data_IF_627202599187
#
_entry.id   IF_627202599187
#
_cell.length_a   1.000
_cell.length_b   1.000
_cell.length_c   1.000
_cell.angle_alpha   90.00
_cell.angle_beta   90.00
_cell.angle_gamma   90.00
#
_symmetry.space_group_name_H-M   'P 1'
#
loop_
_entity.id
_entity.type
_entity.pdbx_description
1 polymer ?
#
# COMPACT_ATOMS: atom_id res chain seq x y z
N UNK A 1 25.16 46.79 35.86
CA UNK A 1 24.38 46.01 34.94
C UNK A 1 23.14 45.75 35.56
N UNK A 2 23.02 45.97 33.49
CA UNK A 2 21.64 46.15 33.75
C UNK A 2 20.96 44.91 33.18
N UNK A 3 19.63 45.36 33.77
CA UNK A 3 18.68 44.36 33.48
C UNK A 3 17.89 43.86 32.17
N UNK A 4 18.50 44.38 31.42
CA UNK A 4 18.58 44.41 29.87
C UNK A 4 19.74 42.81 29.61
N UNK A 5 20.66 42.66 30.19
CA UNK A 5 21.58 42.11 29.89
C UNK A 5 21.72 40.84 30.37
N UNK A 6 20.62 40.60 31.50
CA UNK A 6 20.38 39.97 32.60
C UNK A 6 19.77 38.78 31.88
N UNK A 7 18.45 39.52 31.24
CA UNK A 7 17.50 39.03 30.40
C UNK A 7 17.81 37.96 29.47
N UNK A 8 18.17 38.76 28.24
CA UNK A 8 18.98 38.75 27.07
C UNK A 8 20.40 37.42 27.56
N UNK A 9 20.96 36.86 28.46
CA UNK A 9 21.69 36.01 29.34
C UNK A 9 20.72 34.84 29.47
N UNK A 10 19.63 34.93 30.08
CA UNK A 10 18.99 33.89 30.85
C UNK A 10 18.36 33.41 29.21
N UNK A 11 17.74 34.33 28.53
CA UNK A 11 16.74 33.81 27.12
C UNK A 11 17.89 32.92 26.37
N UNK A 12 19.21 33.45 25.75
CA UNK A 12 19.99 32.82 25.06
C UNK A 12 20.41 31.10 26.09
N UNK A 13 20.13 31.52 26.71
CA UNK A 13 20.94 30.12 27.68
C UNK A 13 20.13 28.94 28.05
N UNK A 14 18.50 29.46 27.95
CA UNK A 14 17.39 28.53 27.84
C UNK A 14 17.26 27.85 26.35
N UNK A 15 17.57 28.63 24.81
CA UNK A 15 17.53 27.94 23.95
C UNK A 15 18.85 27.15 23.60
N UNK A 16 19.79 27.33 24.10
CA UNK A 16 20.90 26.72 24.30
C UNK A 16 20.74 25.21 24.58
N UNK A 17 20.02 25.01 25.86
CA UNK A 17 19.65 24.06 26.58
C UNK A 17 18.83 23.67 26.04
N UNK A 18 17.79 23.83 25.37
CA UNK A 18 16.77 23.52 24.62
C UNK A 18 17.54 22.71 23.56
N UNK A 19 17.99 23.36 22.86
CA UNK A 19 19.14 22.77 21.78
C UNK A 19 19.81 21.69 22.03
N UNK A 20 20.65 21.37 22.90
CA UNK A 20 21.46 20.28 23.88
C UNK A 20 20.34 19.21 24.25
N UNK A 21 19.17 19.43 24.60
CA UNK A 21 17.90 18.63 24.87
C UNK A 21 17.83 18.13 24.20
N UNK A 22 17.10 18.34 22.71
CA UNK A 22 16.69 18.05 21.41
C UNK A 22 17.98 17.08 21.11
N UNK A 23 18.89 17.33 20.92
CA UNK A 23 19.76 16.88 20.43
C UNK A 23 20.51 14.91 20.89
N UNK A 24 20.61 15.05 22.22
CA UNK A 24 20.44 14.24 23.43
C UNK A 24 19.31 13.39 23.42
N UNK A 25 18.08 13.73 23.24
CA UNK A 25 16.78 13.07 22.94
C UNK A 25 16.94 11.99 21.29
N UNK A 26 17.79 13.12 20.60
CA UNK A 26 18.22 12.47 19.21
C UNK A 26 18.73 11.32 19.16
N UNK A 27 19.94 11.70 19.87
CA UNK A 27 21.21 10.33 19.92
C UNK A 27 20.45 9.16 20.66
N UNK A 28 19.67 9.39 21.66
CA UNK A 28 19.28 8.16 22.87
C UNK A 28 18.58 7.75 21.75
N UNK A 29 17.24 8.58 20.82
CA UNK A 29 16.78 7.65 20.03
C UNK A 29 16.98 6.69 18.67
N UNK A 30 18.10 7.41 18.46
CA UNK A 30 19.26 6.81 17.68
C UNK A 30 19.92 5.83 17.85
N UNK A 31 20.46 5.80 19.03
CA UNK A 31 21.06 4.13 20.05
C UNK A 31 20.03 3.61 20.16
N UNK A 32 18.36 3.60 20.68
CA UNK A 32 17.87 2.45 21.07
C UNK A 32 17.08 2.03 19.86
N UNK A 33 17.39 2.72 18.53
CA UNK A 33 16.62 1.91 16.79
C UNK A 33 17.76 1.21 16.83
N UNK A 34 18.83 1.46 16.94
CA UNK A 34 20.32 0.57 16.76
C UNK A 34 20.77 -0.60 17.44
N UNK A 35 19.95 -0.41 18.95
CA UNK A 35 19.92 -1.58 19.47
C UNK A 35 19.06 -2.68 19.16
N UNK A 36 17.58 -1.97 18.63
CA UNK A 36 16.27 -2.93 18.04
C UNK A 36 16.72 -3.32 16.90
N UNK A 37 17.51 -3.11 16.36
CA UNK A 37 18.06 -3.72 14.77
C UNK A 37 18.96 -4.64 14.93
N UNK A 38 19.79 -4.16 15.68
CA UNK A 38 20.67 -5.76 16.05
C UNK A 38 20.35 -6.75 16.85
N UNK A 39 19.07 -6.80 17.91
CA UNK A 39 18.41 -8.09 18.28
C UNK A 39 17.65 -8.35 16.91
N UNK A 40 16.84 -7.99 16.02
CA UNK A 40 16.17 -8.28 15.01
C UNK A 40 17.10 -8.96 14.12
N UNK A 41 18.18 -8.83 13.66
CA UNK A 41 19.31 -8.73 13.07
C UNK A 41 19.79 -10.56 13.45
N UNK A 42 19.76 -10.62 14.60
CA UNK A 42 20.07 -11.65 15.36
C UNK A 42 18.92 -12.74 15.37
N UNK A 43 17.76 -12.07 15.95
CA UNK A 43 16.42 -13.09 15.82
C UNK A 43 16.35 -13.32 13.95
N UNK A 44 16.67 -12.47 13.04
CA UNK A 44 16.69 -13.55 11.85
C UNK A 44 17.32 -13.93 11.20
N UNK A 45 18.49 -13.94 11.78
CA UNK A 45 19.85 -14.80 12.02
C UNK A 45 18.71 -16.58 12.31
N UNK A 46 18.97 -16.24 13.22
CA UNK A 46 18.68 -17.61 14.20
C UNK A 46 17.45 -18.39 13.53
N UNK A 47 16.22 -17.39 13.12
CA UNK A 47 15.32 -18.10 12.26
C UNK A 47 15.62 -18.93 10.99
N UNK A 48 16.84 -18.36 10.00
CA UNK A 48 16.99 -18.22 8.62
C UNK A 48 17.72 -19.59 8.96
N UNK A 49 18.50 -19.41 10.08
CA UNK A 49 19.64 -21.02 10.59
C UNK A 49 18.33 -22.08 10.95
N UNK A 50 17.39 -21.93 11.46
CA UNK A 50 16.46 -23.16 11.85
C UNK A 50 15.78 -23.47 10.82
N UNK A 51 15.43 -23.05 9.86
CA UNK A 51 14.67 -23.02 8.66
C UNK A 51 15.93 -24.07 7.88
N UNK A 52 16.93 -23.60 7.52
CA UNK A 52 17.92 -24.51 7.41
C UNK A 52 18.26 -25.74 7.40
N UNK A 53 18.34 -25.98 8.86
CA UNK A 53 18.51 -27.04 9.42
C UNK A 53 17.75 -28.10 9.32
N UNK A 54 16.43 -27.50 9.52
CA UNK A 54 15.22 -28.08 9.09
C UNK A 54 14.73 -28.91 7.49
N UNK A 55 15.33 -27.81 6.71
CA UNK A 55 15.57 -28.38 4.97
C UNK A 55 16.33 -29.23 4.90
N UNK A 56 17.61 -29.67 6.01
CA UNK A 56 18.73 -30.55 6.01
C UNK A 56 18.35 -31.50 6.38
N UNK A 57 17.43 -31.67 7.57
CA UNK A 57 17.14 -32.89 8.09
C UNK A 57 15.74 -33.73 7.43
N UNK A 58 15.37 -32.49 6.65
CA UNK A 58 14.02 -33.32 5.46
C UNK A 58 14.82 -33.93 4.57
N UNK A 59 15.92 -33.18 4.47
CA UNK A 59 16.36 -34.00 3.01
C UNK A 59 17.48 -35.11 3.26
N UNK A 60 17.73 -35.12 4.45
CA UNK A 60 18.46 -36.78 4.67
C UNK A 60 17.70 -38.08 5.71
N UNK A 61 16.23 -37.53 5.74
CA UNK A 61 15.74 -38.46 6.46
C UNK A 61 14.73 -39.12 5.30
N UNK A 62 15.03 -40.45 5.14
CA UNK A 62 14.36 -41.67 4.73
C UNK A 62 13.28 -42.33 5.60
N UNK A 63 12.87 -42.10 6.51
CA UNK A 63 11.67 -42.49 7.07
C UNK A 63 10.33 -41.64 7.05
N UNK A 64 9.21 -42.09 6.72
CA UNK A 64 8.19 -41.55 6.13
C UNK A 64 7.69 -40.43 7.00
N UNK A 65 7.66 -41.24 8.16
CA UNK A 65 6.77 -40.69 9.43
C UNK A 65 7.70 -39.51 10.00
N UNK A 66 8.78 -39.87 10.05
CA UNK A 66 9.90 -38.66 10.39
C UNK A 66 10.03 -37.36 9.65
N UNK A 67 9.72 -37.72 8.62
CA UNK A 67 9.87 -36.78 7.51
C UNK A 67 8.89 -35.58 7.60
N UNK A 68 7.47 -36.37 7.44
CA UNK A 68 6.36 -35.41 7.99
C UNK A 68 6.51 -34.67 9.11
N UNK A 69 7.22 -35.01 10.13
CA UNK A 69 7.42 -34.25 11.14
C UNK A 69 8.31 -33.43 11.25
N UNK A 70 9.05 -33.71 10.51
CA UNK A 70 10.49 -32.34 9.82
C UNK A 70 9.84 -31.32 9.11
N UNK A 71 8.89 -32.30 8.10
CA UNK A 71 7.83 -31.35 7.15
C UNK A 71 7.28 -30.20 8.40
N UNK A 72 6.46 -30.69 8.58
CA UNK A 72 5.57 -29.77 9.79
C UNK A 72 5.86 -28.96 10.84
N UNK A 73 7.32 -29.68 11.35
CA UNK A 73 7.82 -28.39 11.91
C UNK A 73 8.69 -26.96 10.94
N UNK A 74 9.39 -27.60 9.62
CA UNK A 74 9.65 -26.62 8.94
C UNK A 74 8.61 -25.55 8.48
N UNK A 75 7.54 -25.95 8.18
CA UNK A 75 5.99 -25.30 7.62
C UNK A 75 5.30 -24.19 9.00
N UNK A 76 6.38 -24.89 9.91
CA UNK A 76 5.57 -23.82 11.11
C UNK A 76 6.83 -22.65 11.45
N UNK A 77 8.09 -23.18 10.97
CA UNK A 77 9.26 -22.37 11.23
C UNK A 77 8.91 -20.99 9.92
N UNK A 78 8.57 -21.60 8.34
CA UNK A 78 8.33 -20.43 7.46
C UNK A 78 7.36 -19.50 8.13
N UNK A 79 6.13 -20.35 8.92
CA UNK A 79 4.82 -19.26 9.41
C UNK A 79 5.28 -18.19 10.27
N UNK A 80 5.94 -18.82 11.00
CA UNK A 80 6.54 -17.60 12.52
C UNK A 80 7.57 -16.64 11.82
N UNK A 81 8.27 -17.25 10.46
CA UNK A 81 8.95 -15.98 10.17
C UNK A 81 8.56 -14.95 9.31
N UNK A 82 6.94 -15.64 8.17
CA UNK A 82 6.10 -14.85 7.74
C UNK A 82 5.56 -13.91 9.10
N UNK A 83 4.72 -14.27 9.72
CA UNK A 83 4.00 -13.00 10.97
C UNK A 83 5.07 -12.34 11.67
N UNK A 84 6.48 -12.77 11.49
CA UNK A 84 7.21 -11.52 12.21
C UNK A 84 7.47 -10.75 11.39
N UNK A 85 7.66 -10.63 9.85
CA UNK A 85 7.62 -9.81 8.60
C UNK A 85 6.86 -9.07 8.39
N UNK A 86 5.44 -9.80 8.93
CA UNK A 86 3.87 -8.93 8.67
C UNK A 86 3.94 -7.78 10.01
N UNK A 87 4.25 -8.49 11.27
CA UNK A 87 4.20 -7.40 12.02
C UNK A 87 5.35 -5.87 12.30
N UNK A 88 6.56 -6.90 11.84
CA UNK A 88 7.36 -5.74 11.67
C UNK A 88 7.28 -4.43 10.48
N UNK A 89 6.55 -4.35 9.40
CA UNK A 89 6.03 -3.89 8.45
C UNK A 89 4.85 -3.04 8.75
N UNK A 90 3.59 -3.89 9.52
CA UNK A 90 2.42 -2.84 10.33
C UNK A 90 3.20 -1.91 11.26
N UNK A 91 4.02 -2.15 12.46
CA UNK A 91 4.83 -0.99 13.04
C UNK A 91 5.32 -0.04 12.06
N UNK A 92 6.46 -0.17 11.10
CA UNK A 92 6.53 0.58 10.25
C UNK A 92 5.82 1.76 9.48
N UNK A 93 4.44 0.86 8.89
CA UNK A 93 3.28 1.98 8.65
C UNK A 93 2.67 2.81 9.76
N UNK A 94 2.29 2.12 10.53
CA UNK A 94 1.43 2.78 11.84
C UNK A 94 2.86 4.19 12.10
N UNK A 95 3.97 4.06 12.29
CA UNK A 95 5.02 5.16 12.19
C UNK A 95 5.09 6.01 11.29
N UNK A 96 4.84 6.07 10.09
CA UNK A 96 4.72 6.68 8.41
C UNK A 96 3.68 7.25 8.85
N UNK A 97 2.37 6.28 9.16
CA UNK A 97 1.15 7.35 9.46
C UNK A 97 1.02 8.13 10.13
N UNK A 98 1.48 7.99 11.66
CA UNK A 98 1.31 9.10 12.73
C UNK A 98 2.50 10.08 12.71
N UNK A 99 3.51 10.19 11.89
CA UNK A 99 4.00 11.58 10.99
C UNK A 99 3.51 12.12 10.00
N UNK A 100 2.53 11.32 9.21
CA UNK A 100 1.67 12.17 8.21
C UNK A 100 0.03 12.86 8.95
N UNK A 101 -0.47 11.80 9.56
CA UNK A 101 -1.31 12.37 10.33
C UNK A 101 -1.14 13.96 11.42
N UNK A 102 0.13 13.89 11.80
CA UNK A 102 1.12 14.72 12.72
C UNK A 102 0.69 16.35 12.01
N UNK A 103 1.54 16.04 10.27
CA UNK A 103 1.42 16.88 9.46
C UNK A 103 0.32 17.33 9.10
N UNK A 104 -0.76 16.49 8.68
CA UNK A 104 -2.12 17.32 8.26
C UNK A 104 -3.16 17.83 9.14
N UNK A 105 -2.66 17.73 10.56
CA UNK A 105 -3.33 18.68 11.99
C UNK A 105 -2.50 19.58 12.33
N UNK A 106 -1.12 19.64 11.43
CA UNK A 106 -0.57 21.14 11.74
C UNK A 106 -0.84 21.87 10.11
N UNK A 107 -1.18 21.57 9.21
CA UNK A 107 -1.56 22.37 7.93
C UNK A 107 -3.12 22.40 8.37
N UNK A 108 -4.01 21.95 8.91
CA UNK A 108 -5.42 22.32 9.43
C UNK A 108 -5.42 23.39 10.15
N UNK A 109 -4.37 23.41 10.99
CA UNK A 109 -4.16 24.49 12.20
C UNK A 109 -3.78 25.53 11.17
N UNK A 110 -3.06 25.45 10.23
CA UNK A 110 -2.71 26.87 9.72
C UNK A 110 -3.95 27.38 8.70
N UNK A 111 -4.60 26.41 8.30
CA UNK A 111 -5.35 27.10 7.48
C UNK A 111 -6.48 27.63 7.82
N UNK A 112 -7.03 27.16 9.78
CA UNK A 112 -7.82 27.89 9.99
C UNK A 112 -7.48 29.50 10.53
N UNK A 113 -6.18 29.23 11.28
CA UNK A 113 -5.63 30.98 11.34
C UNK A 113 -5.53 31.58 9.80
N UNK A 114 -5.59 31.40 8.47
CA UNK A 114 -5.68 31.81 7.66
C UNK A 114 -7.13 32.42 7.28
N UNK A 115 -8.27 31.75 7.45
CA UNK A 115 -9.23 32.17 7.40
C UNK A 115 -9.51 33.03 8.38
N UNK A 116 -9.12 32.67 9.67
CA UNK A 116 -9.42 34.05 10.89
C UNK A 116 -8.78 35.68 10.16
N UNK A 117 -7.53 35.44 9.71
CA UNK A 117 -6.59 36.71 9.61
C UNK A 117 -7.14 37.00 7.92
N UNK A 118 -8.00 36.53 7.09
CA UNK A 118 -8.58 36.63 5.93
C UNK A 118 -10.13 37.04 6.69
N UNK A 119 -10.94 36.97 7.58
CA UNK A 119 -12.19 37.25 8.15
C UNK A 119 -11.57 38.81 8.31
N UNK A 120 -10.89 38.87 9.53
CA UNK A 120 -10.54 40.23 10.19
C UNK A 120 -9.65 41.44 9.12
N UNK A 121 -9.18 41.20 8.23
CA UNK A 121 -8.81 41.93 6.82
C UNK A 121 -10.06 42.02 5.97
N UNK A 122 -11.00 41.52 5.64
CA UNK A 122 -12.51 41.86 4.72
C UNK A 122 -13.22 42.91 5.38
N UNK A 123 -13.18 42.38 7.36
CA UNK A 123 -13.63 43.88 7.92
C UNK A 123 -12.98 44.85 8.32
N UNK A 124 -11.65 44.80 8.11
CA UNK A 124 -10.92 45.85 8.06
C UNK A 124 -10.91 46.74 6.46
N UNK A 125 -11.27 46.64 5.78
CA UNK A 125 -11.44 46.80 4.35
C UNK A 125 -12.71 47.15 4.04
N UNK A 126 -13.86 46.90 4.96
CA UNK A 126 -14.85 46.98 4.74
C UNK A 126 -15.46 48.70 5.54
N UNK A 127 -14.25 49.29 6.47
CA UNK A 127 -14.32 50.40 7.07
C UNK A 127 -14.16 51.10 6.33
N UNK A 128 -13.27 50.74 4.83
CA UNK A 128 -12.52 51.61 4.30
C UNK A 128 -13.67 52.35 3.16
N UNK A 129 -14.64 51.69 2.64
CA UNK A 129 -15.87 51.48 1.49
C UNK A 129 -16.93 51.92 2.01
N UNK A 130 -16.94 53.09 3.06
CA UNK A 130 -18.37 53.74 3.23
C UNK A 130 -18.63 55.27 2.91
N UNK A 131 -17.47 56.08 2.34
CA UNK A 131 -17.23 57.13 2.16
C UNK A 131 -17.65 57.40 0.51
N UNK A 132 -17.52 56.86 -0.49
CA UNK A 132 -17.87 56.98 -2.04
C UNK A 132 -18.64 55.92 -2.75
N UNK A 133 -19.80 55.71 -2.76
CA UNK A 133 -20.78 55.43 -3.54
C UNK A 133 -22.09 56.12 -3.58
N UNK A 134 -22.55 57.07 -3.64
CA UNK A 134 -23.97 57.30 -4.55
C UNK A 134 -23.89 57.59 -6.24
N UNK A 135 -24.77 57.34 -6.67
CA UNK A 135 -24.85 57.84 -8.18
C UNK A 135 -24.17 57.16 -9.34
N UNK A 136 -24.76 55.99 -9.86
CA UNK A 136 -25.81 56.26 -11.19
C UNK A 136 -26.05 54.99 -11.43
N UNK A 137 -27.49 54.92 -11.49
CA UNK A 137 -28.33 53.81 -11.97
C UNK A 137 -28.69 54.40 -13.54
N UNK A 138 -28.27 53.20 -14.44
CA UNK A 138 -29.58 52.99 -15.69
C UNK A 138 -28.77 51.63 -16.66
N UNK A 139 -29.66 51.24 -16.98
CA UNK A 139 -29.86 50.56 -18.65
C UNK A 139 -28.91 49.99 -19.00
N UNK A 140 -29.43 48.39 -19.58
CA UNK A 140 -30.12 47.86 -20.36
C UNK A 140 -30.25 46.13 -21.00
N UNK A 141 -30.94 45.33 -21.16
CA UNK A 141 -30.71 43.94 -20.89
C UNK A 141 -29.88 43.46 -22.42
N UNK A 142 -29.46 42.53 -22.50
CA UNK A 142 -29.92 41.08 -22.91
C UNK A 142 -28.12 40.18 -24.11
N UNK A 143 -28.97 39.65 -23.74
CA UNK A 143 -28.79 37.84 -25.18
C UNK A 143 -27.38 37.27 -24.80
N UNK A 144 -27.62 35.85 -24.51
CA UNK A 144 -27.29 34.03 -25.05
C UNK A 144 -25.94 33.79 -25.59
N UNK A 145 -25.92 33.15 -24.86
CA UNK A 145 -25.17 31.49 -25.38
C UNK A 145 -23.63 31.72 -26.33
N UNK A 146 -23.34 30.30 -25.75
CA UNK A 146 -22.79 29.14 -26.32
C UNK A 146 -20.96 29.04 -26.12
N UNK A 147 -20.69 27.71 -25.26
CA UNK A 147 -19.94 26.31 -26.02
C UNK A 147 -18.79 26.67 -26.62
N UNK A 148 -17.87 26.00 -25.83
CA UNK A 148 -16.88 25.31 -26.74
C UNK A 148 -15.69 24.38 -25.85
N UNK A 149 -15.56 23.32 -26.26
CA UNK A 149 -14.74 21.97 -26.01
C UNK A 149 -13.41 22.29 -26.18
N UNK A 150 -12.51 21.96 -26.03
CA UNK A 150 -11.02 21.16 -27.11
C UNK A 150 -10.39 20.82 -25.93
N UNK A 151 -10.25 19.52 -26.40
CA UNK A 151 -9.76 17.96 -26.32
C UNK A 151 -8.14 18.60 -26.74
N UNK A 152 -6.98 17.61 -26.23
CA UNK A 152 -6.18 17.50 -26.89
C UNK A 152 -5.41 16.11 -26.32
N UNK A 153 -5.47 15.34 -27.40
CA UNK A 153 -4.54 14.10 -27.55
C UNK A 153 -3.12 13.86 -28.16
N UNK A 154 -2.19 12.87 -27.50
CA UNK A 154 -0.81 12.90 -28.42
C UNK A 154 -1.17 11.00 -28.22
N UNK A 155 -0.55 11.10 -29.16
CA UNK A 155 -0.10 8.94 -29.16
C UNK A 155 1.42 8.72 -28.99
N UNK A 156 1.35 7.84 -28.75
CA UNK A 156 2.23 6.88 -29.35
C UNK A 156 2.65 5.27 -28.94
N UNK A 157 2.51 4.28 -30.13
CA UNK A 157 2.62 3.46 -30.51
C UNK A 157 2.67 1.65 -29.43
N UNK A 158 1.79 0.84 -29.96
CA UNK A 158 1.71 -0.40 -30.30
C UNK A 158 2.33 -1.54 -29.32
N UNK A 159 1.49 -1.78 -28.63
CA UNK A 159 1.53 -3.65 -28.39
C UNK A 159 0.34 -4.04 -28.60
N UNK A 160 -0.42 -5.03 -29.50
CA UNK A 160 -1.85 -5.81 -29.79
C UNK A 160 -2.43 -5.69 -28.70
N UNK A 161 -2.77 -4.91 -27.67
CA UNK A 161 -3.61 -4.92 -26.39
C UNK A 161 -4.87 -5.33 -27.12
N UNK A 162 -5.63 -6.61 -27.29
CA UNK A 162 -7.13 -6.83 -26.76
C UNK A 162 -7.81 -6.03 -25.94
N UNK A 163 -8.58 -4.82 -26.70
CA UNK A 163 -8.79 -3.49 -25.92
C UNK A 163 -10.38 -4.15 -25.15
N UNK A 164 -10.23 -4.51 -23.87
CA UNK A 164 -11.27 -4.60 -23.12
C UNK A 164 -11.36 -3.18 -22.51
N UNK A 165 -13.09 -3.17 -22.59
CA UNK A 165 -13.47 -1.58 -21.98
C UNK A 165 -13.57 -1.68 -20.65
N UNK A 166 -12.59 -1.64 -19.98
CA UNK A 166 -11.91 -1.38 -18.58
C UNK A 166 -10.59 -2.25 -18.31
N UNK A 167 -10.35 -1.92 -17.10
CA UNK A 167 -9.04 -2.61 -16.74
C UNK A 167 -8.51 -4.24 -16.54
N UNK A 168 -9.94 -4.89 -15.85
CA UNK A 168 -10.33 -6.24 -16.08
C UNK A 168 -10.88 -6.84 -17.53
N UNK A 169 -10.88 -7.93 -17.80
CA UNK A 169 -11.17 -8.86 -18.73
C UNK A 169 -13.21 -9.28 -18.22
N UNK A 170 -13.89 -8.62 -18.80
CA UNK A 170 -15.39 -8.26 -18.25
C UNK A 170 -15.86 -9.72 -17.64
N UNK A 171 -15.27 -11.23 -18.27
CA UNK A 171 -15.46 -12.79 -17.22
C UNK A 171 -14.95 -12.24 -15.95
N UNK A 172 -14.16 -11.34 -15.53
CA UNK A 172 -13.24 -11.02 -14.18
C UNK A 172 -13.73 -10.28 -13.69
N UNK A 173 -14.69 -9.66 -13.90
CA UNK A 173 -15.58 -8.41 -13.36
C UNK A 173 -16.79 -9.43 -12.22
N UNK A 174 -16.63 -9.19 -10.95
CA UNK A 174 -17.86 -9.33 -10.09
C UNK A 174 -17.02 -10.48 -8.52
N UNK A 175 -17.26 -10.78 -7.99
CA UNK A 175 -17.32 -11.64 -6.39
C UNK A 175 -17.02 -13.01 -6.86
N UNK A 176 -16.26 -13.22 -6.32
CA UNK A 176 -15.42 -15.06 -6.89
C UNK A 176 -15.11 -15.24 -4.99
N UNK A 177 -15.94 -16.68 -4.70
CA UNK A 177 -15.48 -17.12 -3.64
C UNK A 177 -14.62 -18.50 -3.85
N UNK A 178 -13.79 -18.75 -2.35
CA UNK A 178 -13.07 -19.53 -2.82
C UNK A 178 -12.46 -19.78 -1.46
N UNK A 179 -11.08 -20.27 -1.07
CA UNK A 179 -9.89 -20.93 0.07
C UNK A 179 -8.85 -20.11 -0.56
N UNK A 180 -8.17 -19.37 0.14
CA UNK A 180 -6.67 -19.42 0.39
C UNK A 180 -5.65 -19.75 1.45
N UNK A 181 -4.97 -20.80 1.03
CA UNK A 181 -4.46 -21.66 2.77
C UNK A 181 -5.50 -21.54 3.84
N UNK A 182 -6.40 -22.43 3.04
CA UNK A 182 -7.30 -23.12 3.83
C UNK A 182 -8.58 -22.33 4.42
N UNK A 183 -8.19 -21.09 4.22
CA UNK A 183 -9.26 -20.17 5.09
C UNK A 183 -9.97 -19.33 3.88
N UNK A 184 -11.77 -19.34 4.01
CA UNK A 184 -12.62 -18.30 3.13
C UNK A 184 -12.69 -17.57 2.47
N UNK A 185 -12.10 -16.85 1.45
CA UNK A 185 -11.52 -15.71 0.84
C UNK A 185 -12.72 -15.54 -0.35
N UNK A 186 -13.38 -14.30 -0.12
CA UNK A 186 -13.89 -13.32 -1.55
C UNK A 186 -12.69 -12.51 -1.52
N UNK A 187 -12.92 -12.92 -3.65
CA UNK A 187 -11.86 -11.74 -3.86
C UNK A 187 -13.32 -10.89 -4.99
N UNK A 188 -13.18 -9.61 -5.26
CA UNK A 188 -13.99 -8.76 -6.00
C UNK A 188 -13.23 -7.84 -7.21
N UNK A 189 -13.70 -8.29 -8.40
CA UNK A 189 -12.83 -7.15 -9.16
C UNK A 189 -14.07 -6.12 -9.82
N UNK A 190 -13.82 -4.91 -9.72
CA UNK A 190 -14.24 -3.69 -10.18
C UNK A 190 -14.22 -3.63 -11.28
N UNK A 191 -14.67 -2.78 -11.88
CA UNK A 191 -14.59 -2.76 -13.71
C UNK A 191 -13.80 -1.46 -13.66
N UNK A 192 -13.23 -0.55 -12.66
CA UNK A 192 -12.95 0.93 -12.63
C UNK A 192 -11.33 0.32 -12.29
N UNK A 193 -11.13 -0.87 -11.96
CA UNK A 193 -9.75 -1.14 -11.47
C UNK A 193 -9.54 -1.71 -10.06
N UNK A 194 -10.74 -1.33 -9.26
CA UNK A 194 -10.53 -1.89 -8.20
C UNK A 194 -10.40 -3.40 -7.50
N UNK A 195 -9.86 -3.59 -7.21
CA UNK A 195 -9.70 -5.04 -6.66
C UNK A 195 -9.83 -5.42 -4.63
N UNK A 196 -10.58 -6.04 -4.11
CA UNK A 196 -10.79 -5.95 -2.91
C UNK A 196 -10.59 -7.60 -2.51
N UNK A 197 -9.88 -8.08 -1.09
CA UNK A 197 -9.42 -9.52 -0.86
C UNK A 197 -10.12 -9.29 0.66
N UNK A 198 -11.23 -10.13 0.53
CA UNK A 198 -11.63 -10.96 2.47
C UNK A 198 -11.20 -11.68 2.45
N UNK A 199 -10.33 -11.90 3.71
CA UNK A 199 -10.31 -13.16 3.86
C UNK A 199 -11.15 -13.72 5.21
N UNK A 200 -11.71 -14.38 5.35
CA UNK A 200 -12.44 -14.77 6.83
C UNK A 200 -11.78 -15.72 7.74
N UNK A 201 -11.49 -15.48 8.73
CA UNK A 201 -10.41 -16.37 9.93
C UNK A 201 -11.92 -17.23 10.63
N UNK A 202 -11.60 -18.46 10.88
CA UNK A 202 -12.31 -19.16 11.79
C UNK A 202 -13.07 -18.46 13.16
N UNK A 203 -12.17 -17.34 13.59
CA UNK A 203 -13.39 -16.72 14.66
C UNK A 203 -14.11 -15.78 13.93
N UNK A 204 -14.88 -15.78 13.66
CA UNK A 204 -15.63 -14.68 12.74
C UNK A 204 -14.75 -13.37 12.61
N UNK A 205 -13.73 -12.97 12.91
CA UNK A 205 -12.81 -12.31 12.78
C UNK A 205 -12.69 -12.01 10.63
N UNK A 206 -12.52 -10.71 10.19
CA UNK A 206 -12.06 -10.58 8.77
C UNK A 206 -11.11 -9.95 8.33
N UNK A 207 -10.05 -9.86 7.83
CA UNK A 207 -9.68 -8.91 7.04
C UNK A 207 -9.45 -8.65 5.73
N UNK A 208 -9.89 -7.29 5.51
CA UNK A 208 -9.72 -6.57 4.10
C UNK A 208 -8.55 -5.83 3.63
N UNK A 209 -7.89 -6.13 2.09
CA UNK A 209 -7.03 -5.90 2.00
C UNK A 209 -7.39 -5.03 0.47
N UNK A 210 -7.20 -4.40 0.13
CA UNK A 210 -7.24 -3.94 -1.30
C UNK A 210 -6.22 -3.70 -2.19
N UNK A 211 -6.43 -3.55 -3.30
CA UNK A 211 -5.68 -2.63 -3.92
C UNK A 211 -6.29 -1.91 -5.72
N UNK A 212 -5.49 -1.57 -6.22
CA UNK A 212 -6.24 -0.90 -7.25
C UNK A 212 -5.14 -1.44 -8.54
N UNK A 213 -5.75 -1.67 -9.64
CA UNK A 213 -5.34 -2.77 -10.85
C UNK A 213 -5.37 -1.65 -11.80
N UNK A 214 -4.22 -0.84 -12.83
CA UNK A 214 -4.47 0.02 -13.87
C UNK A 214 -4.15 -0.28 -14.95
N UNK A 215 -3.22 -1.81 -14.89
CA UNK A 215 -3.45 -2.21 -16.33
C UNK A 215 -2.69 -3.88 -16.25
N UNK A 216 -3.43 -4.51 -17.36
CA UNK A 216 -3.25 -5.84 -17.34
C UNK A 216 -3.50 -6.09 -18.60
N UNK A 217 -2.47 -7.31 -18.70
CA UNK A 217 -2.24 -7.77 -20.29
C UNK A 217 -2.31 -9.24 -20.57
N UNK A 218 -3.17 -9.75 -21.31
CA UNK A 218 -2.93 -10.92 -21.56
C UNK A 218 -1.99 -12.03 -21.81
N UNK A 219 -1.62 -12.92 -20.89
CA UNK A 219 -0.12 -13.90 -21.60
C UNK A 219 -0.31 -15.00 -21.93
N UNK A 220 -2.17 -15.91 -22.41
CA UNK A 220 -2.86 -16.72 -23.36
C UNK A 220 -3.88 -15.95 -22.90
N UNK A 221 -4.93 -17.45 -23.90
CA UNK A 221 -6.23 -16.54 -23.95
C UNK A 221 -6.85 -16.76 -22.54
N UNK A 222 -6.60 -17.59 -21.42
CA UNK A 222 -7.49 -17.53 -20.22
C UNK A 222 -6.34 -16.99 -19.13
N UNK A 223 -4.96 -16.67 -19.39
CA UNK A 223 -4.35 -15.96 -18.29
C UNK A 223 -3.42 -14.61 -18.52
N UNK A 224 -4.06 -13.73 -17.51
CA UNK A 224 -3.38 -12.38 -17.54
C UNK A 224 -2.38 -12.26 -16.45
N UNK A 225 -1.49 -11.34 -16.46
CA UNK A 225 -0.56 -10.75 -16.05
C UNK A 225 -1.11 -9.44 -15.79
N UNK A 226 -0.79 -8.78 -14.44
CA UNK A 226 -0.80 -7.18 -13.74
C UNK A 226 0.35 -7.00 -14.24
N UNK A 227 -0.17 -5.63 -14.73
CA UNK A 227 1.62 -5.02 -15.18
C UNK A 227 1.94 -3.71 -13.96
N UNK A 228 0.74 -3.10 -14.08
CA UNK A 228 0.51 -1.74 -13.35
C UNK A 228 -0.29 -1.94 -12.28
N UNK A 229 -0.39 -1.77 -10.67
CA UNK A 229 -0.98 -1.90 -9.34
C UNK A 229 -0.37 -0.63 -8.37
N UNK A 230 -1.31 -0.31 -7.50
CA UNK A 230 -1.29 0.13 -6.60
C UNK A 230 -1.59 -0.59 -5.25
N UNK A 231 -1.07 -0.96 -3.42
CA UNK A 231 -1.78 -1.82 -2.96
C UNK A 231 -1.53 -2.93 -2.91
N UNK A 232 -2.35 -3.96 -2.57
CA UNK A 232 -2.57 -5.32 -2.17
C UNK A 232 -3.34 -5.93 -3.58
N UNK A 233 -2.50 -6.62 -4.19
CA UNK A 233 -3.18 -7.68 -5.69
C UNK A 233 -3.53 -8.96 -5.17
N UNK A 234 -2.23 -9.50 -3.89
CA UNK A 234 -2.66 -10.74 -3.69
C UNK A 234 -2.26 -10.86 -2.10
N UNK A 235 -2.71 -11.88 -1.49
CA UNK A 235 -2.94 -11.19 0.18
C UNK A 235 -1.76 -11.81 0.83
N UNK A 236 -0.68 -12.06 0.60
CA UNK A 236 0.39 -12.18 1.23
C UNK A 236 1.78 -11.41 0.76
N UNK A 237 3.22 -11.62 1.83
CA UNK A 237 4.11 -10.92 1.55
C UNK A 237 4.86 -12.01 1.32
N UNK A 238 5.56 -11.67 -0.65
CA UNK A 238 6.80 -12.47 -1.09
C UNK A 238 7.73 -11.92 -0.70
N UNK A 239 8.70 -12.79 -0.39
CA UNK A 239 10.06 -12.52 0.08
C UNK A 239 11.24 -13.69 -0.54
N UNK A 240 12.44 -13.08 -0.98
CA UNK A 240 13.22 -13.77 -1.40
C UNK A 240 14.56 -13.00 -2.19
N UNK A 241 15.70 -13.38 -1.75
CA UNK A 241 16.71 -12.52 -2.22
C UNK A 241 16.93 -12.88 -3.51
N UNK A 242 17.39 -11.98 -4.53
CA UNK A 242 17.72 -12.13 -6.17
C UNK A 242 16.35 -13.11 -6.82
N UNK A 243 15.21 -12.80 -6.29
CA UNK A 243 13.95 -13.10 -7.00
C UNK A 243 12.95 -12.24 -6.90
N UNK A 244 12.30 -11.98 -8.30
CA UNK A 244 11.20 -11.31 -8.66
C UNK A 244 10.37 -11.93 -8.67
N UNK A 245 8.95 -11.42 -8.96
CA UNK A 245 7.44 -11.89 -8.49
C UNK A 245 6.26 -10.69 -9.25
N UNK A 246 6.03 -11.59 -10.52
CA UNK A 246 5.12 -11.01 -11.17
C UNK A 246 3.74 -11.86 -10.90
N UNK A 247 2.28 -10.64 -10.73
CA UNK A 247 1.00 -11.54 -10.13
C UNK A 247 0.10 -11.62 -11.59
N UNK A 248 -0.68 -12.61 -11.13
CA UNK A 248 -1.67 -12.63 -12.02
C UNK A 248 -2.85 -13.59 -11.61
N UNK A 249 -3.97 -13.39 -12.69
CA UNK A 249 -5.10 -14.35 -12.76
C UNK A 249 -4.96 -15.89 -13.65
N UNK A 250 -5.28 -16.47 -13.62
CA UNK A 250 -5.92 -17.68 -14.81
C UNK A 250 -7.42 -18.13 -14.83
N UNK A 251 -8.16 -17.58 -15.85
CA UNK A 251 -9.68 -18.20 -15.97
C UNK A 251 -9.43 -19.71 -15.65
N UNK A 252 -10.62 -20.61 -16.00
CA UNK A 252 -10.49 -21.89 -16.22
C UNK A 252 -10.96 -21.53 -17.60
N UNK A 253 -11.23 -22.69 -18.50
CA UNK A 253 -11.75 -22.84 -19.78
C UNK A 253 -12.90 -22.47 -19.84
N UNK A 254 -13.56 -22.54 -18.92
CA UNK A 254 -15.22 -22.24 -19.08
C UNK A 254 -15.77 -20.72 -18.43
N UNK A 255 -14.72 -20.19 -17.86
CA UNK A 255 -14.52 -19.18 -16.95
C UNK A 255 -15.19 -19.09 -15.72
N UNK A 256 -15.70 -20.11 -15.44
CA UNK A 256 -16.52 -20.22 -13.85
C UNK A 256 -15.62 -20.17 -12.56
N UNK A 257 -13.83 -20.41 -12.99
CA UNK A 257 -13.23 -20.69 -11.84
C UNK A 257 -11.92 -19.67 -12.26
N UNK A 258 -11.64 -19.08 -10.87
CA UNK A 258 -10.61 -18.13 -10.96
C UNK A 258 -9.45 -18.75 -10.00
N UNK A 259 -8.10 -18.67 -10.85
CA UNK A 259 -6.81 -19.42 -10.39
C UNK A 259 -5.91 -17.89 -10.22
N UNK A 260 -5.28 -17.04 -8.93
CA UNK A 260 -4.41 -16.17 -8.43
C UNK A 260 -2.82 -16.75 -9.01
N UNK A 261 -2.33 -16.70 -9.62
CA UNK A 261 -0.53 -17.18 -10.19
C UNK A 261 0.16 -15.77 -9.84
N UNK A 262 0.80 -16.56 -9.95
CA UNK A 262 2.76 -16.15 -9.48
C UNK A 262 3.70 -16.66 -10.73
N UNK A 263 4.47 -15.51 -11.36
CA UNK A 263 5.79 -16.01 -11.85
C UNK A 263 6.79 -15.53 -10.72
N UNK A 264 8.20 -16.17 -10.69
CA UNK A 264 8.77 -16.12 -10.20
C UNK A 264 10.10 -16.21 -10.99
N UNK A 265 11.01 -15.32 -11.21
CA UNK A 265 12.40 -15.47 -11.82
C UNK A 265 13.32 -14.51 -11.14
N UNK A 266 14.73 -14.92 -10.90
CA UNK A 266 15.68 -14.17 -10.94
C UNK A 266 15.90 -12.78 -11.55
N UNK A 267 16.67 -12.16 -10.60
CA UNK A 267 16.37 -10.48 -10.53
C UNK A 267 17.02 -10.29 -12.02
N UNK A 268 18.35 -11.45 -12.79
CA UNK A 268 19.01 -10.85 -14.08
C UNK A 268 18.70 -11.75 -14.93
N UNK A 269 17.56 -12.60 -14.73
CA UNK A 269 16.85 -13.59 -15.31
C UNK A 269 15.44 -12.96 -16.70
N UNK A 270 15.56 -12.99 -18.15
CA UNK A 270 14.12 -12.85 -18.10
C UNK A 270 12.74 -13.74 -17.85
N UNK A 271 11.70 -13.24 -17.27
CA UNK A 271 10.56 -13.98 -16.92
C UNK A 271 10.41 -15.23 -18.07
N UNK A 272 10.10 -15.92 -17.61
CA UNK A 272 9.30 -17.21 -18.59
C UNK A 272 7.85 -17.01 -17.67
N UNK A 273 6.94 -16.45 -19.01
CA UNK A 273 5.36 -16.55 -18.59
C UNK A 273 4.41 -17.60 -18.88
N UNK A 274 5.47 -18.72 -19.26
CA UNK A 274 4.38 -19.55 -19.97
C UNK A 274 4.65 -20.48 -18.57
N UNK A 275 5.62 -20.53 -17.45
CA UNK A 275 5.54 -21.05 -16.36
C UNK A 275 5.34 -20.56 -14.86
N UNK A 276 4.38 -20.95 -14.75
CA UNK A 276 3.30 -20.30 -13.27
C UNK A 276 3.00 -21.26 -11.86
N UNK A 277 2.99 -20.73 -11.17
CA UNK A 277 2.44 -21.45 -10.09
C UNK A 277 1.03 -20.95 -9.52
N UNK A 278 0.35 -21.81 -9.16
CA UNK A 278 -1.22 -21.49 -8.16
C UNK A 278 -0.64 -21.02 -7.13
N UNK A 279 -1.02 -19.42 -6.50
CA UNK A 279 -0.83 -19.10 -5.70
C UNK A 279 -1.72 -19.55 -4.46
N UNK A 280 -1.22 -19.78 -3.34
CA UNK A 280 -1.34 -20.80 -2.32
C UNK A 280 -2.38 -21.70 -2.43
N UNK A 281 -2.39 -22.14 -3.95
CA UNK A 281 -3.43 -23.27 -4.08
C UNK A 281 -4.87 -22.86 -4.10
N UNK A 282 -5.10 -21.41 -4.38
CA UNK A 282 -6.05 -20.95 -4.50
C UNK A 282 -7.20 -21.18 -5.54
N UNK A 283 -7.95 -21.89 -4.96
CA UNK A 283 -9.25 -21.38 -6.33
C UNK A 283 -10.54 -21.05 -6.01
N UNK A 284 -11.46 -20.35 -6.96
CA UNK A 284 -12.54 -19.34 -6.59
C UNK A 284 -13.48 -19.29 -7.46
N UNK A 285 -14.70 -19.85 -7.20
CA UNK A 285 -15.88 -19.96 -8.48
C UNK A 285 -16.64 -18.29 -8.47
N UNK A 286 -17.30 -18.14 -9.48
CA UNK A 286 -17.80 -17.16 -9.57
C UNK A 286 -18.88 -16.92 -8.54
N UNK A 287 -19.51 -16.00 -8.18
CA UNK A 287 -20.74 -15.78 -7.28
C UNK A 287 -21.63 -15.56 -8.29
N UNK A 288 -22.64 -16.26 -9.12
CA UNK A 288 -23.89 -15.78 -9.58
C UNK A 288 -24.87 -15.39 -8.83
N UNK A 289 -25.05 -14.03 -9.27
CA UNK A 289 -26.03 -13.00 -8.58
C UNK A 289 -27.72 -14.20 -9.09
#
# INVERSE_FOLDING_TARGET
MDDWEIRNSIDRNTWEQSRQSSALEKIQRNQERFHQELIDEQQEREMREKISRLELALAQTSDPKKRQQVKNLLDEAILEQNLYYIEKDKLERQERRKQLIYNILVVLILVVLACVAFVLWTSYQNKKSQTDQIQASSISLSSSQASSDLTSSSTQADSERVAYDGVFPNQMIGTWKGTMSGMPTTITFSSNGDLRIKVNGSDSSSSEVSGTVYSMIPVDETTYRIVDYSGTVLPAQLGGSGIQYDFGYKLSSDGQTLYPILWQYGMNEEPNYSEYSIYENGSYTKVNN
#
